data_IF_891288312763
#
_entry.id   IF_891288312763
#
_cell.length_a   1.000
_cell.length_b   1.000
_cell.length_c   1.000
_cell.angle_alpha   90.00
_cell.angle_beta   90.00
_cell.angle_gamma   90.00
#
_symmetry.space_group_name_H-M   'P 1'
#
loop_
_entity.id
_entity.type
_entity.pdbx_description
1 polymer ?
#
# COMPACT_ATOMS: atom_id res chain seq x y z
N UNK A 1 3.82 44.38 -28.74
CA UNK A 1 3.64 44.02 -27.20
C UNK A 1 3.61 42.58 -27.89
N UNK A 2 4.86 41.93 -27.36
CA UNK A 2 4.56 40.60 -27.48
C UNK A 2 4.96 39.98 -26.33
N UNK A 3 3.73 38.86 -26.46
CA UNK A 3 3.35 38.18 -24.84
C UNK A 3 4.05 36.92 -25.03
N UNK A 4 4.87 36.90 -24.40
CA UNK A 4 5.42 35.53 -24.15
C UNK A 4 4.51 34.46 -23.61
N UNK A 5 4.08 34.03 -24.22
CA UNK A 5 3.32 32.27 -23.28
C UNK A 5 4.88 31.57 -22.91
N UNK A 6 4.82 31.33 -21.70
CA UNK A 6 5.82 30.40 -20.97
C UNK A 6 5.23 28.99 -21.31
N UNK A 7 5.24 28.35 -21.91
CA UNK A 7 5.25 26.79 -22.17
C UNK A 7 5.84 26.28 -20.65
N UNK A 8 4.87 25.75 -19.92
CA UNK A 8 5.59 24.97 -18.75
C UNK A 8 6.37 23.63 -19.46
N UNK A 9 7.34 23.75 -19.17
CA UNK A 9 7.76 21.91 -19.63
C UNK A 9 7.99 20.50 -18.87
N UNK A 10 6.84 21.26 -17.81
CA UNK A 10 7.30 20.15 -16.79
C UNK A 10 6.02 19.48 -16.68
N UNK A 11 5.23 19.32 -17.51
CA UNK A 11 3.93 18.50 -17.52
C UNK A 11 4.15 16.91 -17.68
N UNK A 12 5.07 16.79 -18.50
CA UNK A 12 5.43 15.38 -19.22
C UNK A 12 6.16 14.32 -18.03
N UNK A 13 7.18 15.18 -17.18
CA UNK A 13 8.03 14.50 -16.31
C UNK A 13 6.75 13.92 -14.70
N UNK A 14 6.06 15.11 -14.36
CA UNK A 14 4.96 15.13 -13.71
C UNK A 14 4.42 14.00 -13.58
N UNK A 15 3.57 14.22 -15.24
CA UNK A 15 3.02 12.56 -15.34
C UNK A 15 3.33 11.37 -15.49
N UNK A 16 4.98 11.11 -15.91
CA UNK A 16 5.53 10.03 -15.64
C UNK A 16 5.89 9.40 -14.13
N UNK A 17 6.31 10.05 -13.64
CA UNK A 17 6.42 10.58 -12.07
C UNK A 17 5.00 9.63 -11.36
N UNK A 18 3.96 10.27 -11.44
CA UNK A 18 2.50 9.93 -11.58
C UNK A 18 2.74 8.27 -11.87
N UNK A 19 2.39 7.94 -13.06
CA UNK A 19 2.07 6.27 -13.38
C UNK A 19 3.08 5.54 -13.17
N UNK A 20 4.71 6.07 -12.64
CA UNK A 20 5.21 5.66 -12.07
C UNK A 20 5.50 4.51 -10.71
N UNK A 21 4.59 5.60 -9.85
CA UNK A 21 4.14 5.60 -8.14
C UNK A 21 3.28 4.49 -8.48
N UNK A 22 1.93 4.63 -9.42
CA UNK A 22 0.97 3.78 -9.44
C UNK A 22 1.25 2.93 -9.89
N UNK A 23 1.71 2.34 -10.81
CA UNK A 23 2.79 1.01 -11.03
C UNK A 23 3.25 0.16 -9.65
N UNK A 24 3.90 0.83 -8.94
CA UNK A 24 4.35 0.25 -7.71
C UNK A 24 3.52 -0.11 -6.89
N UNK A 25 2.34 0.55 -6.65
CA UNK A 25 1.51 0.43 -5.17
C UNK A 25 1.00 -0.65 -6.56
N UNK A 26 0.51 -0.96 -7.66
CA UNK A 26 -0.28 -2.15 -8.39
C UNK A 26 0.85 -3.12 -7.84
N UNK A 27 1.82 -3.55 -8.40
CA UNK A 27 2.80 -4.41 -8.32
C UNK A 27 2.91 -4.75 -6.23
N UNK A 28 2.69 -4.21 -5.51
CA UNK A 28 2.72 -4.45 -4.17
C UNK A 28 1.67 -5.63 -4.16
N UNK A 29 0.45 -5.02 -4.29
CA UNK A 29 -0.74 -5.88 -4.41
C UNK A 29 -0.49 -7.38 -5.08
N UNK A 30 -0.55 -6.92 -6.04
CA UNK A 30 0.23 -8.33 -7.21
C UNK A 30 1.00 -9.28 -6.60
N UNK A 31 1.87 -8.87 -5.96
CA UNK A 31 2.90 -9.65 -5.34
C UNK A 31 2.37 -10.42 -4.26
N UNK A 32 1.91 -9.97 -3.37
CA UNK A 32 1.11 -10.28 -1.86
C UNK A 32 -0.34 -10.98 -2.76
N UNK A 33 -0.81 -11.26 -3.46
CA UNK A 33 -1.81 -11.98 -4.22
C UNK A 33 -1.49 -12.92 -4.89
N UNK A 34 -0.34 -12.92 -5.72
CA UNK A 34 0.32 -14.23 -6.50
C UNK A 34 1.56 -14.79 -5.57
N UNK A 35 1.94 -14.46 -4.66
CA UNK A 35 3.12 -15.29 -4.56
C UNK A 35 3.18 -15.54 -3.01
N UNK A 36 2.66 -14.72 -2.00
CA UNK A 36 2.04 -14.86 -0.95
C UNK A 36 0.87 -15.59 -0.48
N UNK A 37 -0.28 -14.88 -1.04
CA UNK A 37 -1.45 -15.27 -0.69
C UNK A 37 -1.37 -17.34 -0.71
N UNK A 38 -1.20 -17.66 -1.27
CA UNK A 38 -1.02 -19.04 -1.75
C UNK A 38 -0.16 -19.47 -1.03
N UNK A 39 0.66 -19.35 0.25
CA UNK A 39 0.95 -20.21 0.92
C UNK A 39 0.27 -20.57 2.11
N UNK A 40 1.04 -21.82 2.30
CA UNK A 40 0.43 -21.79 3.84
C UNK A 40 0.48 -21.29 5.45
N UNK A 41 -1.01 -20.97 5.73
CA UNK A 41 -1.04 -20.16 6.78
C UNK A 41 -0.24 -20.35 7.80
N UNK A 42 0.18 -21.61 8.21
CA UNK A 42 1.50 -22.05 9.41
C UNK A 42 2.56 -21.57 9.09
N UNK A 43 2.89 -21.35 7.69
CA UNK A 43 3.99 -20.23 6.84
C UNK A 43 4.25 -18.87 7.57
N UNK A 44 3.01 -18.79 6.93
CA UNK A 44 2.81 -16.94 7.11
C UNK A 44 2.80 -16.46 8.29
N UNK A 45 1.96 -17.21 9.82
CA UNK A 45 2.39 -17.31 11.20
C UNK A 45 3.33 -17.00 11.70
N UNK A 46 4.26 -18.15 11.25
CA UNK A 46 5.43 -18.80 11.91
C UNK A 46 6.59 -17.21 12.48
N UNK A 47 6.48 -17.57 13.87
CA UNK A 47 7.64 -15.98 14.46
C UNK A 47 8.48 -16.25 14.01
N UNK A 48 9.59 -15.40 13.52
CA UNK A 48 10.74 -14.95 14.01
C UNK A 48 10.91 -14.22 14.70
N UNK A 49 12.35 -13.56 14.61
CA UNK A 49 13.12 -12.28 14.91
C UNK A 49 12.32 -10.89 15.12
N UNK A 50 11.69 -10.92 13.55
CA UNK A 50 11.30 -9.59 13.54
C UNK A 50 9.89 -9.86 13.20
N UNK A 51 9.02 -11.01 14.02
CA UNK A 51 7.82 -11.23 13.86
C UNK A 51 6.97 -12.38 12.74
N UNK A 52 6.20 -11.90 12.12
CA UNK A 52 5.73 -13.22 10.63
C UNK A 52 5.50 -12.65 10.20
N UNK A 53 5.14 -12.87 8.76
CA UNK A 53 4.73 -12.60 7.29
C UNK A 53 3.30 -11.72 7.30
N UNK A 54 2.63 -13.06 8.65
CA UNK A 54 0.71 -12.15 9.35
C UNK A 54 1.26 -11.12 9.75
N UNK A 55 2.10 -10.39 10.90
CA UNK A 55 2.26 -9.50 11.12
C UNK A 55 2.40 -8.26 10.44
N UNK A 56 2.97 -8.07 9.09
CA UNK A 56 3.72 -7.49 8.52
C UNK A 56 2.77 -7.22 7.62
N UNK A 57 2.10 -8.13 6.70
CA UNK A 57 0.58 -8.08 6.11
C UNK A 57 -0.52 -7.31 6.99
N UNK A 58 -0.76 -7.41 7.75
CA UNK A 58 -1.51 -6.43 8.51
C UNK A 58 -1.51 -5.36 8.93
N UNK A 59 0.47 -4.69 9.16
CA UNK A 59 0.76 -3.75 9.03
C UNK A 59 0.49 -2.98 8.00
N UNK A 60 0.74 -3.36 6.93
CA UNK A 60 0.52 -2.92 5.58
C UNK A 60 -0.97 -2.63 5.50
N UNK A 61 -1.70 -3.56 5.60
CA UNK A 61 -3.33 -2.91 5.77
C UNK A 61 -3.78 -1.97 6.53
N UNK A 62 -3.17 -1.53 7.56
CA UNK A 62 -3.44 -0.69 8.61
C UNK A 62 -2.91 0.65 8.03
N UNK A 63 -1.75 0.74 7.27
CA UNK A 63 -1.35 1.66 6.80
C UNK A 63 -1.85 1.84 5.63
N UNK A 64 -2.44 1.75 5.02
CA UNK A 64 -3.25 1.54 3.65
C UNK A 64 -4.54 2.13 4.48
N UNK A 65 -5.24 1.18 5.35
CA UNK A 65 -6.25 2.12 5.42
C UNK A 65 -6.25 3.73 5.79
N UNK A 66 -5.38 3.91 7.25
CA UNK A 66 -5.47 5.08 7.27
C UNK A 66 -4.93 6.19 6.10
N UNK A 67 -4.05 5.37 5.19
CA UNK A 67 -3.38 6.48 4.14
C UNK A 67 -4.88 6.60 3.35
N UNK A 68 -5.92 5.76 2.85
CA UNK A 68 -7.19 5.64 2.29
C UNK A 68 -7.98 6.88 3.25
N UNK A 69 -8.32 6.68 4.21
CA UNK A 69 -8.72 8.07 4.48
C UNK A 69 -8.61 9.25 5.15
N UNK A 70 -7.50 9.30 5.03
CA UNK A 70 -6.64 10.78 5.29
C UNK A 70 -6.59 11.02 3.68
N UNK A 71 -6.68 10.36 2.55
CA UNK A 71 -6.69 10.63 0.97
C UNK A 71 -8.10 11.46 1.04
N UNK A 72 -9.28 10.35 1.63
CA UNK A 72 -10.82 11.06 1.60
C UNK A 72 -10.74 12.19 1.86
N UNK A 73 -10.70 12.38 3.43
CA UNK A 73 -10.62 13.74 3.81
C UNK A 73 -10.19 14.42 3.16
N UNK A 74 -8.91 14.80 3.10
CA UNK A 74 -8.56 15.68 1.80
C UNK A 74 -9.15 15.90 0.80
N UNK A 75 -9.75 14.98 -0.03
CA UNK A 75 -10.12 15.58 -1.58
C UNK A 75 -11.88 15.74 -0.86
N UNK A 76 -12.60 15.14 -0.20
CA UNK A 76 -13.78 16.03 0.44
C UNK A 76 -13.81 17.28 1.10
N UNK A 77 -12.84 17.85 1.79
CA UNK A 77 -12.39 18.58 2.56
C UNK A 77 -13.68 18.23 4.18
N UNK A 78 -13.85 17.07 3.80
CA UNK A 78 -14.53 16.95 5.29
C UNK A 78 -14.27 16.10 6.60
N UNK A 79 -13.93 16.49 7.56
CA UNK A 79 -13.28 15.27 8.54
C UNK A 79 -13.58 14.59 8.83
N UNK A 80 -13.10 12.83 9.23
CA UNK A 80 -13.32 11.89 8.92
C UNK A 80 -14.62 11.96 10.13
N UNK A 81 -14.31 12.53 11.03
CA UNK A 81 -15.73 12.56 12.22
C UNK A 81 -17.11 12.91 11.60
N UNK A 82 -17.39 13.49 10.70
CA UNK A 82 -18.10 14.18 9.56
C UNK A 82 -18.82 12.99 8.86
N UNK A 83 -17.78 12.59 8.39
CA UNK A 83 -18.42 11.03 7.19
C UNK A 83 -18.95 10.12 7.66
N UNK A 84 -19.85 10.11 9.30
CA UNK A 84 -20.14 9.25 9.81
C UNK A 84 -21.66 9.22 9.16
N UNK A 85 -21.91 8.30 7.76
CA UNK A 85 -22.93 8.04 7.22
C UNK A 85 -22.88 6.79 6.00
N UNK A 86 -21.71 6.75 5.54
CA UNK A 86 -21.60 5.53 4.64
C UNK A 86 -19.78 4.88 4.62
N UNK A 87 -20.36 3.74 5.60
CA UNK A 87 -19.22 2.25 5.97
C UNK A 87 -18.26 3.30 5.89
N UNK A 88 -17.90 3.72 7.27
CA UNK A 88 -16.44 3.94 8.03
C UNK A 88 -16.08 1.89 7.74
N UNK A 89 -14.74 1.95 7.00
CA UNK A 89 -14.38 0.81 6.82
C UNK A 89 -14.08 1.02 7.81
N UNK A 90 -14.68 -0.54 8.66
CA UNK A 90 -14.67 -1.22 9.64
C UNK A 90 -13.02 -1.27 9.84
N UNK A 91 -12.70 -0.12 10.87
CA UNK A 91 -11.16 -0.55 10.98
C UNK A 91 -11.32 -1.67 11.96
N UNK A 92 -11.42 -2.94 11.70
CA UNK A 92 -11.58 -4.14 12.30
C UNK A 92 -10.18 -3.76 13.33
N UNK A 93 -10.43 -4.03 15.09
CA UNK A 93 -9.51 -4.40 15.24
C UNK A 93 -8.78 -5.82 15.51
N UNK A 94 -7.25 -5.65 14.65
CA UNK A 94 -6.89 -6.98 14.68
C UNK A 94 -7.49 -7.81 15.63
N UNK A 95 -8.21 -8.85 15.68
CA UNK A 95 -8.47 -9.73 16.16
C UNK A 95 -7.22 -10.93 15.61
N UNK A 96 -6.89 -11.30 16.63
CA UNK A 96 -5.83 -12.23 16.58
C UNK A 96 -6.49 -13.91 15.91
N UNK A 97 -7.56 -13.70 15.09
CA UNK A 97 -8.47 -14.78 14.02
C UNK A 97 -8.38 -14.19 12.97
N UNK A 98 -7.88 -13.07 12.04
CA UNK A 98 -8.22 -12.92 10.69
C UNK A 98 -6.76 -13.47 10.29
N UNK A 99 -7.37 -14.51 9.16
CA UNK A 99 -6.20 -15.16 8.24
C UNK A 99 -5.26 -14.47 7.80
N UNK A 100 -4.05 -14.51 7.09
CA UNK A 100 -3.47 -13.47 6.14
C UNK A 100 -4.17 -13.46 4.64
N UNK A 101 -4.57 -14.57 4.27
CA UNK A 101 -5.25 -14.26 3.09
C UNK A 101 -6.64 -13.23 3.30
N UNK A 102 -7.37 -13.27 4.38
CA UNK A 102 -8.44 -12.35 4.79
C UNK A 102 -7.76 -10.73 4.42
N UNK A 103 -6.46 -10.55 5.60
CA UNK A 103 -5.58 -9.08 5.33
C UNK A 103 -5.21 -9.16 4.06
N UNK A 104 -4.64 -9.95 3.44
CA UNK A 104 -4.63 -9.37 1.81
C UNK A 104 -5.59 -8.97 1.13
N UNK A 105 -6.68 -9.86 1.64
CA UNK A 105 -8.35 -9.04 0.51
C UNK A 105 -8.39 -8.04 1.43
N UNK A 106 -8.25 -7.75 2.31
CA UNK A 106 -8.88 -6.34 3.15
C UNK A 106 -7.97 -5.12 2.39
N UNK A 107 -6.45 -5.34 2.51
CA UNK A 107 -5.70 -4.84 1.83
C UNK A 107 -6.37 -4.23 0.54
N UNK A 108 -6.07 -5.21 -0.25
CA UNK A 108 -6.41 -5.00 -1.99
C UNK A 108 -7.97 -4.58 -2.08
N UNK A 109 -8.93 -4.42 -1.12
CA UNK A 109 -10.17 -3.49 -1.44
C UNK A 109 -9.34 -1.95 -1.00
N UNK A 110 -8.66 -1.84 0.25
CA UNK A 110 -8.33 -0.07 0.45
C UNK A 110 -7.16 0.06 -0.56
N UNK A 111 -6.22 -0.65 -1.21
CA UNK A 111 -5.79 -0.35 -2.17
C UNK A 111 -6.01 0.24 -3.18
N UNK A 112 -7.88 -0.58 -3.82
CA UNK A 112 -8.45 -0.52 -4.81
C UNK A 112 -8.83 1.02 -4.67
N UNK A 113 -9.29 1.06 -3.84
CA UNK A 113 -10.50 2.81 -3.28
C UNK A 113 -8.83 3.49 -3.20
N UNK A 114 -7.70 3.63 -2.69
CA UNK A 114 -6.99 4.87 -2.67
C UNK A 114 -6.95 4.77 -3.85
N UNK A 115 -6.29 3.94 -4.97
CA UNK A 115 -5.84 4.42 -6.96
C UNK A 115 -7.33 4.55 -7.61
N UNK A 116 -8.30 4.33 -7.22
CA UNK A 116 -9.81 5.39 -7.76
C UNK A 116 -9.70 6.54 -7.21
N UNK A 117 -9.66 6.49 -5.86
CA UNK A 117 -9.36 8.30 -5.73
C UNK A 117 -8.16 9.23 -6.00
N UNK A 118 -6.88 8.57 -6.73
CA UNK A 118 -6.13 9.09 -6.97
C UNK A 118 -5.71 9.68 -8.37
N UNK A 119 -6.84 8.65 -9.28
CA UNK A 119 -7.04 8.66 -10.62
C UNK A 119 -7.68 10.11 -11.02
N UNK A 120 -8.72 10.53 -9.51
CA UNK A 120 -9.47 11.97 -9.93
C UNK A 120 -8.83 12.99 -9.52
N UNK A 121 -7.35 13.19 -8.75
CA UNK A 121 -6.24 14.46 -8.66
C UNK A 121 -5.53 15.11 -9.58
N UNK A 122 -6.51 16.13 -9.95
CA UNK A 122 -5.69 17.46 -10.60
C UNK A 122 -3.89 17.44 -10.22
N UNK A 123 -3.58 17.86 -11.21
CA UNK A 123 -1.80 18.15 -11.21
C UNK A 123 -1.57 19.03 -9.64
N UNK A 124 -2.78 20.23 -9.97
CA UNK A 124 -2.31 21.21 -8.49
C UNK A 124 -2.22 20.68 -7.22
N UNK A 125 -3.07 19.61 -7.15
CA UNK A 125 -3.53 19.24 -5.91
C UNK A 125 -2.91 17.93 -5.38
N UNK A 126 -1.82 17.15 -6.84
CA UNK A 126 -0.87 15.90 -6.61
C UNK A 126 0.51 17.03 -6.24
N UNK A 127 0.65 18.19 -6.55
CA UNK A 127 1.70 18.68 -6.00
C UNK A 127 1.72 19.78 -4.53
N UNK A 128 0.46 19.90 -4.27
CA UNK A 128 0.26 20.88 -3.45
C UNK A 128 0.63 19.96 -1.82
N UNK A 129 1.16 21.02 -0.76
CA UNK A 129 1.41 20.44 0.22
C UNK A 129 0.55 19.89 0.98
N UNK A 130 0.65 18.41 1.52
CA UNK A 130 -0.08 17.87 2.94
C UNK A 130 0.36 18.24 4.38
N UNK A 131 1.31 18.46 4.34
CA UNK A 131 1.95 18.02 5.82
C UNK A 131 3.65 19.46 5.97
N UNK A 132 3.80 19.95 6.24
CA UNK A 132 4.19 21.07 6.12
C UNK A 132 4.96 21.45 4.71
N UNK A 133 6.38 20.74 4.17
CA UNK A 133 6.59 21.06 2.57
C UNK A 133 6.51 19.94 1.73
N UNK A 134 6.30 18.78 2.53
CA UNK A 134 5.66 17.63 2.23
C UNK A 134 4.38 17.73 0.75
N UNK A 135 4.62 17.19 -0.11
CA UNK A 135 3.72 17.20 -1.16
C UNK A 135 2.85 15.99 -0.97
N UNK A 136 1.21 15.90 -1.35
CA UNK A 136 0.91 14.67 -1.60
C UNK A 136 1.51 13.44 -2.53
N UNK A 137 1.91 14.13 -3.84
CA UNK A 137 3.10 13.31 -4.69
C UNK A 137 3.99 12.61 -3.82
N UNK A 138 4.94 13.05 -2.73
CA UNK A 138 6.00 12.68 -2.17
C UNK A 138 5.08 11.81 -1.04
N UNK A 139 3.85 12.09 -0.33
CA UNK A 139 3.59 11.38 0.39
C UNK A 139 3.01 9.95 -0.40
N UNK A 140 2.29 10.04 -1.24
CA UNK A 140 2.27 8.50 -2.08
C UNK A 140 3.59 7.71 -2.62
N UNK A 141 4.55 9.03 -2.60
CA UNK A 141 5.85 7.72 -3.52
C UNK A 141 6.51 7.40 -1.87
N UNK A 142 6.33 7.54 -1.03
CA UNK A 142 6.84 7.04 0.54
C UNK A 142 5.85 6.08 0.87
N UNK A 143 4.49 6.27 0.72
CA UNK A 143 3.67 4.98 0.97
C UNK A 143 4.64 3.84 -0.08
N UNK A 144 4.65 3.66 -1.73
CA UNK A 144 5.12 2.74 -2.26
C UNK A 144 6.25 2.32 -1.89
N UNK A 145 7.23 3.30 -1.28
CA UNK A 145 9.11 2.91 -1.13
C UNK A 145 8.47 1.74 0.33
N UNK A 146 7.60 2.31 1.43
CA UNK A 146 7.60 1.61 2.77
C UNK A 146 7.07 0.02 2.04
N UNK A 147 5.99 -0.26 1.21
CA UNK A 147 5.37 -0.83 0.63
C UNK A 147 6.64 -1.93 -0.01
N UNK A 148 7.60 -1.87 -0.54
CA UNK A 148 8.51 -2.76 -1.30
C UNK A 148 9.78 -2.65 -0.26
N UNK A 149 9.82 -2.21 1.13
CA UNK A 149 10.62 -2.33 2.00
C UNK A 149 9.91 -3.31 2.91
N UNK A 150 8.72 -3.31 2.93
CA UNK A 150 8.12 -4.68 3.80
C UNK A 150 7.75 -6.01 2.71
N UNK A 151 7.82 -5.54 1.54
CA UNK A 151 7.89 -7.14 0.83
C UNK A 151 9.04 -7.74 1.05
N UNK A 152 10.33 -6.75 0.93
CA UNK A 152 11.62 -7.20 1.05
C UNK A 152 11.57 -8.16 2.01
N UNK A 153 11.56 -7.27 3.52
CA UNK A 153 11.18 -8.36 4.43
C UNK A 153 10.27 -9.76 4.49
N UNK A 154 9.04 -9.67 3.86
CA UNK A 154 8.66 -10.49 3.91
C UNK A 154 9.07 -11.60 2.66
N UNK A 155 9.80 -11.48 1.86
CA UNK A 155 10.84 -12.29 0.96
C UNK A 155 11.78 -12.72 1.91
N UNK A 156 12.63 -12.06 2.26
CA UNK A 156 13.93 -12.41 3.41
C UNK A 156 13.30 -13.23 4.24
N UNK A 157 12.24 -13.03 4.97
CA UNK A 157 11.36 -14.32 5.82
C UNK A 157 11.23 -14.94 5.43
N UNK A 158 10.56 -15.87 4.19
CA UNK A 158 10.49 -16.82 3.51
C UNK A 158 11.35 -17.19 2.68
N UNK A 159 12.39 -16.94 2.52
CA UNK A 159 13.67 -17.09 1.88
C UNK A 159 14.57 -18.24 3.18
N UNK A 160 14.69 -17.55 4.35
CA UNK A 160 15.34 -18.01 5.22
C UNK A 160 14.64 -19.30 5.57
N UNK A 161 13.57 -19.28 5.25
CA UNK A 161 12.39 -20.78 5.46
C UNK A 161 12.79 -21.69 4.71
N UNK A 162 14.28 -22.22 4.54
CA UNK A 162 14.84 -23.59 3.23
C UNK A 162 13.45 -24.24 4.00
N UNK A 163 13.33 -25.37 2.83
CA UNK A 163 12.10 -26.29 3.37
C UNK A 163 13.51 -27.66 3.81
N UNK A 164 12.85 -27.80 5.02
CA UNK A 164 13.91 -29.24 5.78
C UNK A 164 13.16 -30.15 5.34
N UNK A 165 14.61 -30.63 4.81
CA UNK A 165 14.94 -31.56 3.27
C UNK A 165 13.86 -33.03 3.75
N UNK A 166 12.97 -33.39 2.67
CA UNK A 166 13.01 -34.83 2.24
C UNK A 166 13.99 -35.19 1.61
N UNK A 167 14.82 -35.63 3.32
CA UNK A 167 15.87 -36.88 2.94
C UNK A 167 15.33 -37.93 3.04
N UNK A 168 14.29 -38.60 2.26
CA UNK A 168 14.19 -39.82 2.23
C UNK A 168 15.06 -40.56 1.75
N UNK A 169 15.85 -41.43 2.97
CA UNK A 169 16.59 -42.45 2.70
C UNK A 169 16.23 -43.82 2.08
N UNK A 170 15.80 -43.89 0.78
CA UNK A 170 16.30 -45.10 -0.11
C UNK A 170 17.08 -46.06 -0.03
N UNK A 171 17.11 -47.10 1.05
CA UNK A 171 17.49 -48.63 1.13
C UNK A 171 16.49 -49.59 0.87
#
# INVERSE_FOLDING_TARGET
MSTNASISVNAPVADTRRRSVIDRLIATYRELNINIRPLPEADLTRKGPEGSVHDIVGQMRADELKFAQALKERLSGVPAAEIQGETAPIIGTETDEDTTVLLISQFGTARATTLSMMQGIGDADWSAPVEGDTSLADRIESLATNDELQLERIRAMLGGMSPVGIGGAVR
#
